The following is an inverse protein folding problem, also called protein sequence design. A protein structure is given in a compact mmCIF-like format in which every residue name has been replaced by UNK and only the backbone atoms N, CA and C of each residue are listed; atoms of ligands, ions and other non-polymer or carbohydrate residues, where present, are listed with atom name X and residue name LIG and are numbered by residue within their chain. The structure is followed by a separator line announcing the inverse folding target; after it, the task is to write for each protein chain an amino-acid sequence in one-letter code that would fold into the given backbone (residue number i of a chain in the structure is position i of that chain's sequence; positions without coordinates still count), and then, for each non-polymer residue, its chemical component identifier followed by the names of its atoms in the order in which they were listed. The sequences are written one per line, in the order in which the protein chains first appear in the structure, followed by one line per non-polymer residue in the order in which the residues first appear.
data_IF_447249894117
#
_entry.id   IF_447249894117
#
_cell.length_a   1.000
_cell.length_b   1.000
_cell.length_c   1.000
_cell.angle_alpha   90.00
_cell.angle_beta   90.00
_cell.angle_gamma   90.00
#
_symmetry.space_group_name_H-M   'P 1'
#
loop_
_entity.id
_entity.type
_entity.pdbx_description
1 polymer ?
#
# COMPACT_ATOMS: atom_id res chain seq x y z
N UNK A 1 29.89 -12.98 -12.37
CA UNK A 1 29.17 -11.84 -12.20
C UNK A 1 27.57 -12.14 -11.73
N UNK A 2 27.20 -12.60 -10.74
CA UNK A 2 25.52 -12.96 -10.24
C UNK A 2 24.62 -11.76 -10.01
N UNK A 3 24.05 -11.66 -11.05
CA UNK A 3 22.69 -10.75 -10.47
C UNK A 3 21.76 -11.32 -10.04
N UNK A 4 20.89 -10.96 -8.73
CA UNK A 4 19.70 -11.61 -8.18
C UNK A 4 18.83 -10.10 -8.39
N UNK A 5 17.67 -10.42 -8.59
CA UNK A 5 16.69 -9.75 -8.80
C UNK A 5 15.87 -10.06 -7.87
N UNK A 6 15.64 -8.96 -6.91
CA UNK A 6 14.60 -8.59 -5.91
C UNK A 6 12.99 -8.22 -6.36
N UNK A 7 11.88 -8.99 -5.47
CA UNK A 7 10.86 -8.93 -6.61
C UNK A 7 10.33 -8.20 -5.41
N UNK A 8 8.99 -7.40 -5.75
CA UNK A 8 8.15 -6.91 -4.76
C UNK A 8 7.58 -8.06 -3.95
N UNK A 9 7.35 -7.73 -2.67
CA UNK A 9 6.11 -8.96 -1.62
C UNK A 9 5.17 -9.11 -2.50
N UNK A 10 4.46 -10.18 -2.54
CA UNK A 10 3.30 -10.97 -2.94
C UNK A 10 2.86 -11.00 -1.39
N UNK A 11 1.12 -11.54 -1.29
CA UNK A 11 0.81 -11.71 0.10
C UNK A 11 1.40 -12.57 0.89
N UNK A 12 1.95 -13.91 0.61
CA UNK A 12 2.45 -14.62 1.52
C UNK A 12 3.79 -13.71 2.12
N UNK A 13 4.96 -13.32 1.16
CA UNK A 13 5.88 -12.72 1.62
C UNK A 13 5.66 -11.26 2.26
N UNK A 14 4.85 -10.67 2.35
CA UNK A 14 4.05 -9.72 2.69
C UNK A 14 3.65 -9.93 4.75
N UNK A 15 2.97 -10.87 4.74
CA UNK A 15 3.25 -11.59 5.67
C UNK A 15 4.17 -12.08 6.55
N UNK A 16 4.95 -12.71 5.89
CA UNK A 16 6.14 -12.77 6.89
C UNK A 16 7.29 -11.46 7.27
N UNK A 17 6.82 -10.36 6.28
CA UNK A 17 7.19 -9.28 6.44
C UNK A 17 6.43 -8.31 7.76
N UNK A 18 5.13 -8.35 7.42
CA UNK A 18 4.49 -7.74 8.59
C UNK A 18 4.85 -8.30 9.91
N UNK A 19 4.85 -9.53 10.33
CA UNK A 19 5.41 -10.63 11.65
C UNK A 19 6.73 -10.32 11.96
N UNK A 20 7.73 -9.31 11.44
CA UNK A 20 8.64 -9.16 11.75
C UNK A 20 8.47 -8.22 12.36
N UNK A 21 7.37 -6.91 11.87
CA UNK A 21 7.05 -5.65 12.62
C UNK A 21 6.25 -5.80 13.84
N UNK A 22 4.95 -6.62 13.48
CA UNK A 22 4.44 -6.80 14.49
C UNK A 22 4.09 -8.19 15.39
N UNK A 23 4.50 -7.90 16.66
CA UNK A 23 4.95 -8.85 17.56
C UNK A 23 4.49 -8.58 18.64
N UNK A 24 4.04 -10.05 19.44
CA UNK A 24 3.54 -9.81 21.04
C UNK A 24 4.12 -8.75 21.95
N UNK A 25 5.84 -8.55 21.31
CA UNK A 25 6.35 -7.65 22.69
C UNK A 25 5.90 -6.19 22.30
N UNK A 26 4.61 -6.16 21.35
CA UNK A 26 4.13 -4.94 21.28
C UNK A 26 2.79 -5.06 21.82
N UNK A 27 2.11 -3.72 23.11
CA UNK A 27 0.80 -3.83 23.28
C UNK A 27 -0.02 -4.35 22.17
N UNK A 28 -0.75 -5.14 22.36
CA UNK A 28 -2.24 -5.61 21.30
C UNK A 28 -3.26 -4.97 22.41
N UNK A 29 -4.35 -5.04 21.81
CA UNK A 29 -5.74 -4.73 22.39
C UNK A 29 -5.91 -5.98 22.91
N UNK A 30 -6.78 -5.45 24.36
CA UNK A 30 -7.21 -6.62 25.10
C UNK A 30 -8.61 -6.92 24.51
N UNK A 31 -9.40 -6.56 23.87
CA UNK A 31 -10.50 -6.91 23.05
C UNK A 31 -10.09 -7.77 22.06
N UNK A 32 -8.91 -7.54 20.90
CA UNK A 32 -8.49 -8.68 20.16
C UNK A 32 -7.94 -9.53 20.57
N UNK A 33 -7.31 -9.77 21.62
CA UNK A 33 -6.70 -10.61 22.82
C UNK A 33 -8.32 -11.41 23.39
N UNK A 34 -9.06 -10.82 23.27
CA UNK A 34 -10.36 -11.53 23.54
C UNK A 34 -11.18 -12.48 23.03
N UNK A 35 -10.87 -12.13 21.47
CA UNK A 35 -11.38 -11.89 20.28
C UNK A 35 -10.87 -13.57 19.86
N UNK A 36 -9.51 -13.21 19.53
CA UNK A 36 -9.03 -14.03 19.04
C UNK A 36 -8.27 -15.42 20.47
N UNK A 37 -8.49 -15.16 21.60
CA UNK A 37 -7.98 -16.45 22.58
C UNK A 37 -6.46 -16.25 22.69
N UNK A 38 -5.63 -15.51 22.52
CA UNK A 38 -4.83 -15.64 22.80
C UNK A 38 -4.02 -13.90 22.25
N UNK A 39 -2.68 -13.22 22.91
CA UNK A 39 -1.90 -11.77 21.85
C UNK A 39 -1.37 -12.85 20.03
N UNK A 40 -1.12 -14.18 20.52
CA UNK A 40 0.14 -14.79 19.44
C UNK A 40 -1.42 -14.70 18.01
N UNK A 41 -2.44 -15.25 18.18
CA UNK A 41 -3.82 -15.54 17.55
C UNK A 41 -4.46 -14.05 16.93
N UNK A 42 -3.79 -12.72 17.96
CA UNK A 42 -4.65 -11.60 17.86
C UNK A 42 -3.51 -10.85 16.50
N UNK A 43 -2.21 -11.24 17.02
CA UNK A 43 -1.14 -10.46 15.90
C UNK A 43 -1.29 -11.40 14.64
N UNK A 44 -1.83 -12.46 14.18
CA UNK A 44 -1.65 -13.72 13.42
C UNK A 44 -3.21 -13.34 12.62
N UNK A 45 -4.03 -12.75 13.36
CA UNK A 45 -5.40 -12.23 12.51
C UNK A 45 -5.40 -10.86 12.03
N UNK A 46 -4.62 -9.96 13.22
CA UNK A 46 -4.46 -8.22 12.48
C UNK A 46 -3.81 -8.34 11.38
N UNK A 47 -2.71 -9.72 11.49
CA UNK A 47 -1.85 -9.32 9.52
C UNK A 47 -2.62 -9.75 8.36
N UNK A 48 -3.28 -10.96 8.81
CA UNK A 48 -3.80 -11.39 7.85
C UNK A 48 -4.94 -10.86 6.67
N UNK A 49 -5.77 -10.01 8.05
CA UNK A 49 -6.59 -9.13 7.47
C UNK A 49 -6.42 -7.94 7.34
N UNK A 50 -5.25 -7.23 7.39
CA UNK A 50 -4.06 -6.11 6.95
C UNK A 50 -3.74 -6.35 5.50
N UNK A 51 -2.97 -7.48 5.31
CA UNK A 51 -2.43 -7.98 3.86
C UNK A 51 -3.47 -8.30 3.01
N UNK A 52 -4.98 -8.85 3.58
CA UNK A 52 -6.01 -8.91 2.43
C UNK A 52 -6.35 -7.48 2.48
N UNK A 53 -6.89 -6.60 3.06
CA UNK A 53 -7.21 -5.10 2.87
C UNK A 53 -6.05 -4.21 1.89
N UNK A 54 -4.92 -5.09 1.81
CA UNK A 54 -3.95 -4.14 1.23
C UNK A 54 -3.50 -4.86 -0.36
N UNK A 55 -3.94 -6.34 -0.50
CA UNK A 55 -4.05 -6.71 -1.67
C UNK A 55 -5.29 -7.42 -2.14
N UNK A 56 -6.01 -6.80 -1.62
CA UNK A 56 -7.97 -7.00 -2.72
C UNK A 56 -8.09 -5.79 -3.83
N UNK A 57 -8.09 -6.64 -4.39
CA UNK A 57 -8.93 -5.86 -5.89
C UNK A 57 -10.25 -4.75 -5.46
N UNK A 58 -10.60 -4.57 -4.68
CA UNK A 58 -11.54 -3.31 -4.17
C UNK A 58 -11.33 -2.31 -5.13
N UNK A 59 -12.37 -1.29 -5.61
CA UNK A 59 -12.10 -0.08 -6.11
C UNK A 59 -11.63 1.04 -5.17
N UNK A 60 -11.62 0.71 -3.98
CA UNK A 60 -10.92 1.80 -2.82
C UNK A 60 -9.22 1.84 -3.03
N UNK A 61 -9.08 0.27 -3.89
CA UNK A 61 -7.45 -0.05 -3.72
C UNK A 61 -6.89 0.40 -5.05
N UNK A 62 -7.81 0.95 -6.06
CA UNK A 62 -7.36 1.52 -7.42
C UNK A 62 -6.38 2.71 -7.73
N UNK A 63 -4.99 2.45 -7.68
CA UNK A 63 -4.18 3.50 -7.82
C UNK A 63 -4.28 4.47 -9.06
N UNK A 64 -3.51 3.58 -10.27
CA UNK A 64 -3.43 4.30 -11.22
C UNK A 64 -4.24 3.31 -12.13
N UNK A 65 -4.72 4.55 -13.74
CA UNK A 65 -4.99 4.03 -14.52
C UNK A 65 -4.11 4.37 -15.87
N UNK A 66 -3.28 3.38 -16.78
CA UNK A 66 -2.37 3.63 -17.18
C UNK A 66 -2.96 3.81 -18.63
N UNK A 67 -2.48 4.43 -20.16
CA UNK A 67 -3.02 4.20 -21.35
C UNK A 67 -1.95 4.39 -22.09
N UNK A 68 -1.28 3.07 -22.81
CA UNK A 68 -0.75 2.61 -23.73
C UNK A 68 -0.64 3.27 -25.16
N UNK A 69 0.37 3.53 -25.85
CA UNK A 69 0.07 3.95 -27.50
C UNK A 69 -0.62 3.20 -28.18
N UNK A 70 -1.17 1.78 -28.27
CA UNK A 70 -1.61 1.42 -28.81
C UNK A 70 -3.33 1.62 -28.53
N UNK A 71 -3.39 2.27 -27.38
CA UNK A 71 -4.93 2.66 -26.89
C UNK A 71 -5.63 1.73 -25.81
N UNK A 72 -4.61 0.54 -25.09
CA UNK A 72 -5.00 -0.13 -24.42
C UNK A 72 -5.32 0.77 -23.10
N UNK A 73 -5.74 0.38 -22.36
CA UNK A 73 -5.79 0.27 -20.84
C UNK A 73 -5.74 -0.16 -20.07
N UNK A 74 -5.04 0.01 -18.80
CA UNK A 74 -4.98 -1.06 -17.51
C UNK A 74 -4.96 -0.39 -16.68
N UNK A 75 -5.70 -1.25 -15.44
CA UNK A 75 -5.82 -0.14 -14.06
C UNK A 75 -5.08 -0.78 -12.99
N UNK A 76 -4.27 -0.39 -12.16
CA UNK A 76 -3.44 -0.80 -10.99
C UNK A 76 -3.82 -0.63 -9.69
N UNK A 77 -3.65 -1.41 -8.97
CA UNK A 77 -4.04 -1.51 -7.96
C UNK A 77 -2.63 -1.23 -6.49
N UNK A 78 -2.80 -0.64 -5.54
CA UNK A 78 -1.79 -0.30 -3.84
C UNK A 78 -1.03 -1.59 -4.21
N UNK A 79 -1.38 -3.13 -4.61
CA UNK A 79 -0.85 -4.28 -3.91
C UNK A 79 0.52 -4.48 -4.98
N UNK A 80 0.32 -3.52 -6.61
CA UNK A 80 1.45 -3.61 -7.20
C UNK A 80 2.62 -2.98 -6.90
N UNK A 81 2.36 -1.78 -6.07
CA UNK A 81 3.34 -0.87 -5.69
C UNK A 81 3.84 -1.33 -3.97
N UNK A 82 3.64 -2.70 -3.53
CA UNK A 82 3.88 -2.93 -2.41
C UNK A 82 5.15 -3.07 -1.99
N UNK A 83 5.62 -2.70 -1.23
CA UNK A 83 7.22 -3.04 -0.69
C UNK A 83 7.77 -3.07 0.28
N UNK A 84 8.74 -3.63 1.02
CA UNK A 84 8.83 -3.86 2.91
C UNK A 84 9.25 -2.35 3.77
N UNK A 85 9.83 -1.67 2.69
CA UNK A 85 9.32 -0.06 3.61
C UNK A 85 8.32 0.55 3.80
N UNK A 86 7.13 0.50 2.44
CA UNK A 86 5.48 0.93 3.07
C UNK A 86 5.31 -0.32 4.05
N UNK A 87 5.33 -1.41 4.22
CA UNK A 87 5.18 -2.18 5.24
C UNK A 87 5.58 -1.74 6.50
N UNK A 88 6.50 -1.70 6.84
CA UNK A 88 7.68 -0.74 8.19
C UNK A 88 6.43 0.35 8.39
N UNK A 89 6.53 1.49 7.43
CA UNK A 89 5.62 2.51 7.42
C UNK A 89 4.45 2.72 7.94
N UNK A 90 3.51 1.39 7.40
CA UNK A 90 2.39 1.37 7.75
C UNK A 90 2.02 0.57 9.51
N UNK A 91 3.07 0.39 9.76
CA UNK A 91 3.17 -0.55 11.26
C UNK A 91 3.18 0.70 11.63
N UNK A 92 4.52 1.62 11.52
CA UNK A 92 4.71 2.76 11.73
C UNK A 92 3.73 4.16 12.40
N UNK A 93 2.80 4.10 11.45
CA UNK A 93 2.06 4.93 11.78
C UNK A 93 0.70 3.68 12.77
N UNK A 94 -0.03 2.86 12.33
CA UNK A 94 -0.77 2.70 13.45
C UNK A 94 -0.07 2.18 14.57
N UNK A 95 1.18 2.25 15.18
CA UNK A 95 1.62 2.05 16.68
C UNK A 95 1.34 4.03 16.68
N UNK A 96 1.89 4.30 15.81
CA UNK A 96 1.29 6.14 16.44
C UNK A 96 -0.21 6.33 16.69
N UNK A 97 -0.84 5.54 16.01
CA UNK A 97 -2.51 5.69 15.73
C UNK A 97 -2.86 5.52 17.12
N UNK A 98 -2.58 4.14 17.81
CA UNK A 98 -2.69 3.55 18.79
C UNK A 98 -2.19 4.12 20.00
N UNK A 99 -0.83 4.84 20.23
CA UNK A 99 -1.03 5.48 21.17
C UNK A 99 -1.72 7.02 21.18
N UNK A 100 -1.98 7.41 20.21
CA UNK A 100 -2.56 9.14 20.30
C UNK A 100 -3.98 8.40 20.82
N UNK A 101 -4.59 7.45 19.98
CA UNK A 101 -5.56 6.82 20.98
C UNK A 101 -5.89 6.76 22.59
N UNK A 102 -4.96 5.77 22.63
CA UNK A 102 -4.82 5.63 23.73
C UNK A 102 -4.82 7.32 25.21
N UNK A 103 -4.11 7.87 24.15
CA UNK A 103 -3.62 9.33 24.91
C UNK A 103 -5.38 9.82 25.10
N UNK A 104 -6.31 10.19 24.15
CA UNK A 104 -7.14 10.42 24.04
C UNK A 104 -8.36 9.53 24.85
N UNK A 105 -7.88 8.79 25.88
CA UNK A 105 -9.06 8.04 26.31
C UNK A 105 -9.35 7.07 25.84
N UNK A 106 -9.24 6.31 24.47
CA UNK A 106 -8.98 4.92 24.23
C UNK A 106 -8.97 3.95 24.91
N UNK A 107 -9.33 2.64 23.84
CA UNK A 107 -8.23 1.39 24.75
C UNK A 107 -7.08 1.45 24.20
N UNK A 108 -5.84 0.42 24.66
CA UNK A 108 -4.88 0.90 24.93
C UNK A 108 -4.65 -0.64 23.85
N UNK A 109 -3.20 -0.39 23.25
CA UNK A 109 -2.72 -1.33 22.54
C UNK A 109 -3.54 -1.29 20.73
N UNK A 110 -2.40 -1.81 19.88
CA UNK A 110 -2.93 -1.71 18.57
C UNK A 110 -4.05 -3.36 18.15
N UNK A 111 -4.77 -2.06 17.48
CA UNK A 111 -6.08 -3.12 16.69
C UNK A 111 -6.34 -3.00 15.73
N UNK A 112 -7.04 -3.98 14.89
CA UNK A 112 -7.38 -3.93 13.68
C UNK A 112 -7.39 -2.88 12.90
N UNK A 113 -8.42 -2.14 13.35
CA UNK A 113 -9.01 -0.50 12.55
C UNK A 113 -7.44 0.66 12.52
N UNK A 114 -6.60 0.30 13.99
CA UNK A 114 -5.39 1.27 13.58
C UNK A 114 -4.21 0.97 12.09
N UNK A 115 -4.37 -0.53 12.47
CA UNK A 115 -3.60 -1.21 11.13
C UNK A 115 -4.34 -0.79 9.26
N UNK A 116 -5.94 -1.04 9.83
CA UNK A 116 -6.66 -0.47 8.37
C UNK A 116 -6.45 0.96 8.38
N UNK A 117 -6.62 1.92 8.96
CA UNK A 117 -6.78 3.40 9.08
C UNK A 117 -5.12 3.63 8.70
N UNK A 118 -3.82 3.00 9.00
CA UNK A 118 -2.43 3.65 8.74
C UNK A 118 -2.25 3.30 7.31
N UNK A 119 -2.79 2.01 6.79
CA UNK A 119 -2.84 1.68 4.89
C UNK A 119 -3.71 2.83 4.50
N UNK A 120 -4.85 3.32 4.83
CA UNK A 120 -5.25 4.27 3.92
C UNK A 120 -4.67 5.93 4.16
N UNK A 121 -3.94 6.24 5.24
CA UNK A 121 -2.88 6.92 5.68
C UNK A 121 -1.94 7.29 4.65
N UNK A 122 -1.45 5.81 4.72
CA UNK A 122 -0.01 5.45 3.86
C UNK A 122 -0.19 5.78 1.98
N UNK A 123 -1.52 5.07 2.09
CA UNK A 123 -2.26 5.50 0.56
C UNK A 123 -2.33 6.98 -0.17
N UNK A 124 -2.71 7.78 1.16
CA UNK A 124 -3.23 9.16 0.79
C UNK A 124 -1.83 10.14 0.46
N UNK A 125 -0.91 9.65 1.72
CA UNK A 125 0.71 10.18 1.00
C UNK A 125 1.67 9.60 0.22
N UNK A 126 1.11 8.86 -0.09
CA UNK A 126 1.63 8.01 -1.59
C UNK A 126 1.02 8.52 -2.60
N UNK A 127 -0.34 9.40 -2.49
CA UNK A 127 -0.96 10.26 -3.62
C UNK A 127 -0.76 11.14 -3.82
N UNK A 128 -0.06 12.22 -2.87
CA UNK A 128 0.20 13.79 -2.92
C UNK A 128 1.45 13.79 -3.45
N UNK A 129 2.42 12.51 -3.96
CA UNK A 129 3.62 12.60 -4.22
C UNK A 129 3.61 12.81 -5.77
N UNK A 130 3.78 14.24 -6.66
CA UNK A 130 4.13 13.66 -7.93
C UNK A 130 5.17 13.28 -8.53
N UNK A 131 6.49 12.76 -7.52
CA UNK A 131 7.17 12.47 -7.56
C UNK A 131 7.89 10.78 -7.51
N UNK A 132 6.55 9.90 -7.33
CA UNK A 132 6.68 8.56 -7.01
C UNK A 132 6.26 7.59 -7.54
N UNK A 133 6.08 8.10 -9.12
CA UNK A 133 5.53 7.70 -10.41
C UNK A 133 6.69 7.77 -11.37
N UNK A 134 8.30 6.83 -11.14
CA UNK A 134 8.97 7.15 -12.28
C UNK A 134 8.85 6.00 -13.38
N UNK A 135 8.54 6.59 -14.67
CA UNK A 135 8.34 5.45 -15.84
C UNK A 135 9.05 4.56 -15.48
N UNK A 136 10.42 4.01 -15.24
CA UNK A 136 10.94 3.05 -14.74
C UNK A 136 10.65 2.11 -13.91
N UNK A 137 9.93 2.38 -12.88
CA UNK A 137 9.04 1.46 -11.42
C UNK A 137 8.07 1.16 -12.58
N UNK A 138 7.39 1.34 -13.39
CA UNK A 138 6.22 0.97 -14.16
C UNK A 138 6.66 -0.29 -15.26
N UNK A 139 8.23 -0.02 -16.03
CA UNK A 139 8.46 -0.77 -16.94
C UNK A 139 8.69 -2.45 -15.92
N UNK A 140 8.99 -2.20 -14.83
CA UNK A 140 9.14 -3.28 -13.86
C UNK A 140 8.46 -3.46 -13.34
N UNK A 141 7.01 -3.01 -13.14
CA UNK A 141 5.61 -3.70 -12.48
C UNK A 141 5.04 -4.39 -13.34
N UNK A 142 4.98 -3.63 -14.75
CA UNK A 142 3.86 -3.92 -15.83
C UNK A 142 3.63 -5.04 -16.26
N UNK A 143 5.30 -5.75 -16.38
CA UNK A 143 5.76 -6.96 -17.17
C UNK A 143 5.79 -7.21 -18.45
N UNK A 144 4.41 -6.05 -19.05
CA UNK A 144 4.01 -5.92 -20.57
C UNK A 144 5.35 -5.66 -20.84
N UNK A 145 6.34 -6.18 -21.14
CA UNK A 145 7.37 -5.99 -22.56
C UNK A 145 6.85 -5.20 -23.96
N UNK A 146 6.92 -4.07 -23.92
CA UNK A 146 6.77 -3.75 -25.90
C UNK A 146 6.12 -2.60 -25.70
N UNK A 147 4.63 -2.36 -24.82
CA UNK A 147 4.21 -0.95 -25.26
C UNK A 147 4.64 0.38 -24.15
N UNK A 148 4.21 1.36 -25.29
CA UNK A 148 4.82 2.79 -24.70
C UNK A 148 4.02 3.46 -24.21
N UNK A 149 3.72 3.43 -23.07
CA UNK A 149 2.73 4.36 -21.69
C UNK A 149 2.68 5.71 -22.77
N UNK A 150 1.44 6.31 -22.84
CA UNK A 150 1.34 7.79 -23.38
C UNK A 150 0.65 8.48 -22.60
N UNK A 151 0.27 7.79 -21.28
CA UNK A 151 -0.76 8.63 -20.45
C UNK A 151 -0.68 7.68 -19.01
N UNK A 152 -0.73 8.40 -18.02
CA UNK A 152 -0.94 7.90 -16.16
C UNK A 152 -2.05 8.70 -15.75
N UNK A 153 -3.06 8.42 -15.15
CA UNK A 153 -3.90 9.44 -14.51
C UNK A 153 -4.22 8.40 -12.94
N UNK A 154 -4.03 8.83 -11.73
CA UNK A 154 -4.70 8.46 -10.28
C UNK A 154 -5.81 8.45 -10.43
N UNK A 155 -6.44 7.66 -9.71
CA UNK A 155 -7.76 7.14 -9.96
C UNK A 155 -8.45 7.40 -8.06
N UNK A 156 -7.81 7.64 -7.10
CA UNK A 156 -8.07 8.26 -5.85
C UNK A 156 -9.04 9.01 -5.50
N UNK A 157 -9.26 9.90 -6.53
CA UNK A 157 -9.66 11.21 -6.63
C UNK A 157 -10.98 11.20 -6.97
N UNK A 158 -11.80 10.14 -7.87
CA UNK A 158 -13.15 9.89 -7.88
C UNK A 158 -14.02 9.52 -7.18
N UNK A 159 -13.69 8.96 -5.67
CA UNK A 159 -14.57 8.91 -4.42
C UNK A 159 -14.90 9.81 -3.69
N UNK A 160 -14.52 11.31 -4.03
CA UNK A 160 -14.77 12.41 -3.45
C UNK A 160 -15.68 13.49 -4.67
N UNK A 161 -16.93 12.99 -4.45
CA UNK A 161 -17.44 13.81 -5.46
C UNK A 161 -17.18 15.52 -6.40
N UNK A 162 -16.89 15.62 -7.58
CA UNK A 162 -16.31 16.60 -8.27
C UNK A 162 -15.54 17.33 -7.71
N UNK A 163 -13.96 17.26 -8.04
CA UNK A 163 -13.03 17.83 -8.21
C UNK A 163 -11.80 17.56 -8.56
N UNK A 164 -11.89 17.18 -9.68
CA UNK A 164 -10.02 17.20 -10.63
C UNK A 164 -8.88 16.49 -10.23
N UNK A 165 -9.31 15.31 -11.62
CA UNK A 165 -8.17 14.74 -11.76
C UNK A 165 -6.73 15.13 -11.88
N UNK A 166 -6.02 15.20 -11.02
CA UNK A 166 -4.56 15.74 -10.98
C UNK A 166 -3.93 14.89 -11.91
N UNK A 167 -3.79 15.48 -13.35
CA UNK A 167 -2.67 15.24 -14.54
C UNK A 167 -1.39 14.96 -13.99
N UNK A 168 -0.61 13.76 -14.17
CA UNK A 168 0.74 13.31 -14.04
C UNK A 168 1.62 13.73 -15.47
N UNK A 169 2.39 14.76 -15.43
CA UNK A 169 2.48 14.79 -16.43
C UNK A 169 3.26 14.15 -18.12
N UNK A 170 2.93 14.79 -18.96
CA UNK A 170 3.22 13.82 -20.54
C UNK A 170 5.03 13.67 -20.36
N UNK A 171 5.15 11.94 -20.09
CA UNK A 171 6.90 12.02 -20.05
C UNK A 171 6.85 11.93 -21.28
N UNK A 172 7.96 13.08 -21.64
CA UNK A 172 8.97 13.40 -22.81
C UNK A 172 9.81 12.90 -22.38
N UNK A 173 10.34 11.55 -22.56
CA UNK A 173 11.42 10.56 -23.02
C UNK A 173 12.54 11.97 -23.34
N UNK A 174 13.57 12.28 -22.64
CA UNK A 174 14.83 13.18 -23.12
C UNK A 174 15.48 12.00 -24.26
N UNK A 175 16.00 12.73 -25.24
CA UNK A 175 16.60 12.04 -26.43
C UNK A 175 18.16 11.77 -25.83
N UNK A 176 18.31 10.89 -25.76
CA UNK A 176 19.95 10.67 -25.36
C UNK A 176 20.32 10.81 -26.59
N UNK A 177 21.26 11.83 -27.65
CA UNK A 177 22.69 12.18 -28.52
C UNK A 177 23.78 10.58 -28.13
#
# INVERSE_FOLDING_TARGET
DVKIKIERPNEEAATDIYSKYLTTTIPISPDEIKIHGSAEAAVAAIIEATVARMYSDEDENRFLEVTYANGDKEELYFKDFSSGAMIENIVRRAKKMAIKRAIAGGGKGINQQDMISAIHQEYRENEDLPNTTNPDDWARVSGKKGERIVYIRTLVSEHKGTEGARQVERVQTGQYL
#
